data_IF_152367104777
#
_entry.id   IF_152367104777
#
_cell.length_a   1.000
_cell.length_b   1.000
_cell.length_c   1.000
_cell.angle_alpha   90.00
_cell.angle_beta   90.00
_cell.angle_gamma   90.00
#
_symmetry.space_group_name_H-M   'P 1'
#
loop_
_entity.id
_entity.type
_entity.pdbx_description
1 polymer ?
#
# COMPACT_ATOMS: atom_id res chain seq x y z
N UNK A 1 -3.59 5.19 5.08
CA UNK A 1 -2.85 3.83 5.26
C UNK A 1 -3.39 3.32 6.13
N UNK A 2 -4.09 3.45 7.56
CA UNK A 2 -4.66 2.62 8.31
C UNK A 2 -6.23 2.07 7.65
N UNK A 3 -7.21 3.13 7.50
CA UNK A 3 -8.16 3.12 6.86
C UNK A 3 -8.16 1.71 5.58
N UNK A 4 -7.05 2.00 4.53
CA UNK A 4 -6.58 0.82 3.77
C UNK A 4 -6.87 -0.72 4.14
N UNK A 5 -5.43 -0.67 4.75
CA UNK A 5 -5.62 -1.94 6.03
C UNK A 5 -6.66 -2.66 6.44
N UNK A 6 -7.37 -1.26 7.21
CA UNK A 6 -8.74 -1.59 7.59
C UNK A 6 -9.71 -2.25 6.45
N UNK A 7 -9.86 -1.59 5.77
CA UNK A 7 -10.64 -2.09 4.53
C UNK A 7 -10.65 -2.90 4.01
N UNK A 8 -9.48 -3.69 3.63
CA UNK A 8 -8.67 -4.97 3.40
C UNK A 8 -8.92 -6.08 4.42
N UNK A 9 -8.65 -5.58 4.99
CA UNK A 9 -9.04 -6.81 6.94
C UNK A 9 -10.16 -6.91 6.89
N UNK A 10 -11.51 -5.76 6.58
CA UNK A 10 -13.01 -6.92 6.70
C UNK A 10 -13.08 -7.25 5.19
N UNK A 11 -12.33 -6.84 4.45
CA UNK A 11 -13.39 -7.31 3.18
C UNK A 11 -12.43 -9.03 3.23
N UNK A 12 -11.36 -9.11 3.88
CA UNK A 12 -11.00 -10.72 4.15
C UNK A 12 -11.93 -11.35 5.13
N UNK A 13 -12.03 -10.61 5.79
CA UNK A 13 -13.15 -11.49 6.91
C UNK A 13 -14.24 -11.89 6.46
N UNK A 14 -14.90 -10.84 5.47
CA UNK A 14 -16.30 -10.90 5.10
C UNK A 14 -16.05 -12.52 3.24
N UNK A 15 -14.84 -12.37 3.04
CA UNK A 15 -14.91 -12.73 2.01
C UNK A 15 -14.75 -14.85 2.53
N UNK A 16 -13.69 -14.77 4.20
CA UNK A 16 -13.86 -16.45 4.70
C UNK A 16 -15.12 -16.29 5.26
N UNK A 17 -16.17 -15.24 5.56
CA UNK A 17 -17.56 -15.54 6.07
C UNK A 17 -18.66 -15.73 5.19
N UNK A 18 -18.46 -15.47 3.99
CA UNK A 18 -19.09 -15.73 2.88
C UNK A 18 -18.49 -15.90 1.20
N UNK A 19 -18.21 -16.97 0.90
CA UNK A 19 -17.17 -17.06 -0.29
C UNK A 19 -17.54 -17.29 -1.18
N UNK A 20 -19.10 -17.37 -1.46
CA UNK A 20 -19.94 -17.64 -2.43
C UNK A 20 -20.62 -16.18 -3.58
N UNK A 21 -20.46 -15.13 -2.30
CA UNK A 21 -21.15 -14.04 -2.16
C UNK A 21 -20.62 -12.94 -2.82
N UNK A 22 -19.58 -13.06 -2.59
CA UNK A 22 -18.49 -11.84 -2.88
C UNK A 22 -17.22 -11.81 -3.75
N UNK A 23 -16.93 -10.49 -4.84
CA UNK A 23 -15.87 -10.82 -5.52
C UNK A 23 -15.16 -10.33 -4.40
N UNK A 24 -14.20 -10.77 -3.98
CA UNK A 24 -12.70 -10.01 -3.62
C UNK A 24 -11.40 -9.68 -4.53
N UNK A 25 -11.08 -8.69 -4.58
CA UNK A 25 -10.13 -8.20 -5.70
C UNK A 25 -8.58 -8.34 -4.28
N UNK A 26 -7.90 -9.32 -4.40
CA UNK A 26 -6.38 -8.93 -4.23
C UNK A 26 -5.61 -7.72 -5.09
N UNK A 27 -4.72 -6.70 -4.78
CA UNK A 27 -4.57 -5.81 -5.13
C UNK A 27 -5.17 -4.39 -5.65
N UNK A 28 -6.26 -4.24 -4.87
CA UNK A 28 -7.02 -3.19 -4.03
C UNK A 28 -6.63 -2.00 -3.46
N UNK A 29 -5.28 -0.88 -3.92
CA UNK A 29 -4.83 -0.56 -3.12
C UNK A 29 -5.02 0.83 -3.70
N UNK A 30 -6.23 1.69 -3.90
CA UNK A 30 -6.64 2.25 -4.36
C UNK A 30 -6.54 3.56 -2.83
N UNK A 31 -6.99 3.18 -1.65
CA UNK A 31 -6.52 3.87 -0.50
C UNK A 31 -5.13 4.12 -0.06
N UNK A 32 -3.82 3.63 -0.87
CA UNK A 32 -2.34 3.60 -0.72
C UNK A 32 -2.17 4.93 -1.63
N UNK A 33 -2.88 5.21 -2.94
CA UNK A 33 -2.87 5.46 -4.25
C UNK A 33 -3.44 6.92 -3.84
N UNK A 34 -4.25 6.86 -2.54
CA UNK A 34 -5.05 8.12 -1.82
C UNK A 34 -3.81 8.78 -1.27
N UNK A 35 -2.34 8.04 -0.54
CA UNK A 35 -1.68 8.93 -0.09
C UNK A 35 -0.56 9.29 -0.77
N UNK A 36 -0.14 8.56 -2.48
CA UNK A 36 1.08 8.85 -2.92
C UNK A 36 0.57 10.17 -4.02
N UNK A 37 0.08 9.55 -4.83
CA UNK A 37 -0.61 10.47 -6.05
C UNK A 37 -1.36 11.87 -5.35
N UNK A 38 -2.09 11.78 -4.65
CA UNK A 38 -3.01 12.97 -3.44
C UNK A 38 -1.63 13.84 -2.95
N UNK A 39 -0.82 13.21 -2.82
CA UNK A 39 0.37 13.56 -1.62
C UNK A 39 0.97 14.89 -2.47
N UNK A 40 1.80 14.02 -3.97
CA UNK A 40 2.08 14.38 -5.15
C UNK A 40 1.58 15.84 -5.13
N UNK A 41 0.44 15.82 -5.92
CA UNK A 41 -0.70 17.49 -6.05
C UNK A 41 -0.68 18.11 -4.59
N UNK A 42 -0.36 17.31 -3.71
CA UNK A 42 -0.69 18.33 -2.79
C UNK A 42 1.05 19.44 -2.55
N UNK A 43 1.93 18.43 -2.54
CA UNK A 43 3.17 19.53 -2.60
C UNK A 43 3.46 20.10 -3.82
N UNK A 44 2.58 19.69 -5.03
CA UNK A 44 3.03 20.66 -6.27
C UNK A 44 2.28 22.20 -6.22
N UNK A 45 1.65 22.31 -5.18
CA UNK A 45 0.61 23.35 -4.80
C UNK A 45 1.57 24.53 -4.18
N UNK A 46 3.08 24.21 -3.17
CA UNK A 46 3.84 24.72 -2.60
C UNK A 46 4.06 26.45 -3.79
N UNK A 47 4.39 27.80 -2.49
CA UNK A 47 4.18 28.57 -3.38
C UNK A 47 5.99 28.76 -4.45
N UNK A 48 6.74 28.01 -3.60
CA UNK A 48 8.23 28.60 -4.09
C UNK A 48 8.70 26.25 -4.65
N UNK A 49 9.77 26.47 -5.62
CA UNK A 49 9.97 25.88 -6.17
C UNK A 49 11.15 24.47 -5.07
N UNK A 50 11.54 24.81 -4.29
CA UNK A 50 12.47 24.13 -3.17
C UNK A 50 11.31 24.05 -1.80
N UNK A 51 10.10 24.70 -1.73
CA UNK A 51 9.36 23.93 -1.38
C UNK A 51 8.66 22.72 -1.75
N UNK A 52 8.57 22.65 -2.76
CA UNK A 52 7.98 21.45 -3.48
C UNK A 52 8.83 20.16 -3.70
N UNK A 53 10.00 20.59 -3.57
CA UNK A 53 10.78 19.63 -3.86
C UNK A 53 10.93 19.13 -2.31
N UNK A 54 11.27 19.66 -1.13
CA UNK A 54 11.55 19.37 -0.07
C UNK A 54 10.46 18.72 0.36
N UNK A 55 8.95 18.82 -0.13
CA UNK A 55 8.07 18.61 0.32
C UNK A 55 7.71 17.07 0.20
N UNK A 56 8.36 16.80 -1.42
CA UNK A 56 8.67 15.65 -2.16
C UNK A 56 9.21 14.57 -1.61
N UNK A 57 10.14 14.79 -1.66
CA UNK A 57 11.69 14.34 -0.69
C UNK A 57 10.80 14.03 0.89
N UNK A 58 10.59 14.62 1.35
CA UNK A 58 9.92 14.18 2.78
C UNK A 58 8.81 12.97 2.50
N UNK A 59 7.73 13.22 1.77
CA UNK A 59 6.88 12.23 1.18
C UNK A 59 8.08 11.01 0.54
N UNK A 60 8.35 11.35 0.27
CA UNK A 60 9.48 9.93 -0.31
C UNK A 60 9.99 9.20 0.67
N UNK A 61 10.49 10.13 1.89
CA UNK A 61 11.32 9.38 2.95
C UNK A 61 10.30 8.62 3.69
N UNK A 62 8.80 9.10 4.03
CA UNK A 62 7.88 8.46 4.64
C UNK A 62 7.51 7.53 4.17
N UNK A 63 7.40 7.44 2.81
CA UNK A 63 6.71 6.53 1.77
C UNK A 63 7.43 5.06 2.12
N UNK A 64 9.01 5.48 1.78
CA UNK A 64 9.99 4.18 1.76
C UNK A 64 10.26 3.61 3.30
N UNK A 65 10.28 4.39 4.44
CA UNK A 65 10.20 4.01 6.07
C UNK A 65 8.95 3.13 5.89
N UNK A 66 7.95 3.20 5.21
CA UNK A 66 6.61 2.47 5.54
C UNK A 66 7.06 1.58 4.62
N UNK A 67 7.02 1.22 3.85
CA UNK A 67 7.44 0.07 2.89
C UNK A 67 8.33 -0.93 3.18
N UNK A 68 9.43 -0.10 3.98
CA UNK A 68 10.53 -0.83 4.67
C UNK A 68 10.03 -1.81 5.86
N UNK A 69 9.15 -1.12 7.02
CA UNK A 69 8.10 -1.96 7.73
C UNK A 69 7.23 -3.45 7.17
N UNK A 70 6.90 -2.53 6.10
CA UNK A 70 5.80 -3.59 5.43
C UNK A 70 6.84 -4.77 4.47
N UNK A 71 7.71 -4.63 4.15
CA UNK A 71 8.60 -5.80 3.72
C UNK A 71 9.34 -6.38 4.82
N UNK A 72 9.69 -6.08 5.96
CA UNK A 72 10.42 -6.37 6.94
C UNK A 72 9.29 -7.45 7.63
N UNK A 73 7.94 -7.40 7.47
CA UNK A 73 6.90 -7.82 7.83
C UNK A 73 6.27 -9.36 6.79
N UNK A 74 6.90 -9.20 5.80
CA UNK A 74 6.74 -10.34 4.65
C UNK A 74 7.31 -11.80 5.25
N UNK A 75 6.76 -12.67 4.86
CA UNK A 75 7.87 -13.94 5.19
C UNK A 75 8.22 -14.43 4.02
N UNK A 76 9.01 -15.10 3.82
CA UNK A 76 10.36 -15.20 2.64
C UNK A 76 9.42 -16.50 1.81
N UNK A 77 9.52 -16.78 0.61
CA UNK A 77 8.68 -17.63 -0.47
C UNK A 77 8.75 -18.53 0.25
N UNK A 78 9.88 -18.89 0.86
CA UNK A 78 10.06 -20.58 1.37
C UNK A 78 9.07 -20.77 2.20
N UNK A 79 8.80 -20.05 2.82
CA UNK A 79 7.83 -20.21 4.07
C UNK A 79 6.37 -20.48 3.91
N UNK A 80 6.00 -19.64 2.69
CA UNK A 80 4.95 -19.53 1.58
C UNK A 80 4.54 -21.08 1.00
N UNK A 81 5.53 -21.72 0.61
CA UNK A 81 5.23 -23.18 -0.36
C UNK A 81 4.35 -23.92 0.00
N UNK A 82 4.00 -24.43 -0.66
CA UNK A 82 2.83 -24.99 -0.27
C UNK A 82 1.19 -24.35 0.17
N UNK A 83 1.44 -23.40 0.71
CA UNK A 83 0.02 -22.37 1.06
C UNK A 83 -0.72 -22.03 -0.05
N UNK A 84 -2.11 -21.97 0.04
CA UNK A 84 -3.10 -21.94 -1.37
C UNK A 84 -2.66 -22.49 -2.89
N UNK A 85 -3.73 -22.36 -3.52
CA UNK A 85 -3.76 -22.90 -5.19
C UNK A 85 -2.56 -23.05 -5.88
N UNK A 86 -2.60 -23.20 -6.90
CA UNK A 86 -1.33 -22.92 -8.31
C UNK A 86 -1.25 -21.54 -8.58
N UNK A 87 -2.14 -20.81 -8.47
CA UNK A 87 -2.14 -19.33 -8.96
C UNK A 87 -1.17 -18.56 -7.58
N UNK A 88 -1.89 -18.87 -6.48
CA UNK A 88 -1.28 -17.97 -5.35
C UNK A 88 0.32 -18.11 -5.29
N UNK A 89 0.25 -19.84 -5.18
CA UNK A 89 2.15 -20.17 -5.21
C UNK A 89 3.08 -19.68 -6.35
N UNK A 90 2.12 -19.36 -7.70
CA UNK A 90 2.83 -18.39 -8.39
C UNK A 90 2.53 -17.23 -8.06
N UNK A 91 2.25 -16.32 -8.08
CA UNK A 91 1.88 -14.93 -7.42
C UNK A 91 2.43 -14.47 -6.33
N UNK A 92 2.82 -15.23 -5.22
CA UNK A 92 3.70 -14.86 -4.57
C UNK A 92 5.16 -14.51 -4.61
N UNK A 93 5.90 -15.42 -4.98
CA UNK A 93 7.37 -15.24 -4.73
C UNK A 93 7.77 -13.69 -6.00
N UNK A 94 6.75 -13.37 -7.29
CA UNK A 94 6.65 -12.40 -7.77
C UNK A 94 6.54 -11.55 -7.56
N UNK A 95 5.58 -11.56 -6.38
CA UNK A 95 4.42 -9.94 -5.65
C UNK A 95 5.83 -9.42 -4.33
N UNK A 96 6.69 -10.79 -3.89
CA UNK A 96 7.52 -10.15 -3.21
C UNK A 96 8.75 -9.94 -3.67
N UNK A 97 8.94 -10.66 -4.84
CA UNK A 97 10.41 -10.25 -5.50
C UNK A 97 10.11 -8.51 -5.99
N UNK A 98 8.88 -8.46 -6.11
CA UNK A 98 8.64 -6.56 -6.66
C UNK A 98 8.78 -6.09 -5.63
N UNK A 99 7.98 -6.18 -4.57
CA UNK A 99 8.90 -5.31 -2.91
C UNK A 99 9.98 -5.48 -2.71
N UNK A 100 10.27 -6.17 -2.83
CA UNK A 100 12.17 -5.95 -2.76
C UNK A 100 12.86 -5.39 -3.82
N UNK A 101 12.45 -5.23 -4.88
CA UNK A 101 13.07 -4.58 -6.13
C UNK A 101 13.12 -3.55 -6.03
N UNK A 102 14.07 -2.77 -6.88
CA UNK A 102 14.14 -1.06 -7.20
C UNK A 102 13.70 -1.22 -8.93
N UNK A 103 12.95 -0.41 -8.80
CA UNK A 103 12.31 0.21 -10.18
C UNK A 103 13.36 0.43 -11.47
N UNK A 104 13.90 -1.11 -12.50
CA UNK A 104 14.65 -0.99 -12.76
C UNK A 104 15.48 0.03 -13.98
N UNK A 105 15.40 1.08 -13.96
CA UNK A 105 15.53 1.80 -14.56
C UNK A 105 16.38 3.68 -14.61
N UNK A 106 16.81 4.18 -15.31
CA UNK A 106 17.68 5.41 -15.48
C UNK A 106 16.40 6.52 -16.11
N UNK A 107 15.10 6.39 -15.81
CA UNK A 107 14.42 7.09 -16.33
C UNK A 107 13.91 8.25 -15.54
N UNK A 108 14.66 8.57 -14.78
CA UNK A 108 14.79 9.71 -13.68
C UNK A 108 16.63 10.20 -13.99
N UNK A 109 17.38 9.79 -14.66
CA UNK A 109 18.73 10.14 -14.89
C UNK A 109 19.21 11.44 -16.05
N UNK A 110 19.64 12.63 -15.29
CA UNK A 110 19.78 13.35 -16.75
C UNK A 110 18.89 15.07 -16.68
N UNK A 111 17.31 14.14 -15.90
CA UNK A 111 16.49 15.17 -15.63
C UNK A 111 16.98 16.58 -15.02
N UNK A 112 15.51 17.62 -15.39
CA UNK A 112 16.11 18.94 -14.46
C UNK A 112 15.56 18.67 -13.22
N UNK A 113 16.14 19.39 -12.16
CA UNK A 113 16.36 18.97 -10.45
C UNK A 113 15.03 18.69 -10.11
N UNK A 114 14.02 19.42 -10.76
CA UNK A 114 12.44 19.38 -10.37
C UNK A 114 11.61 17.93 -11.15
N UNK A 115 11.93 17.30 -12.05
CA UNK A 115 11.53 15.79 -12.00
C UNK A 115 12.35 14.99 -11.28
N UNK A 116 13.52 15.08 -11.22
CA UNK A 116 14.81 14.13 -10.20
C UNK A 116 13.73 13.97 -8.91
N UNK A 117 13.42 14.80 -7.74
CA UNK A 117 12.28 14.67 -6.74
C UNK A 117 11.33 14.35 -6.98
N UNK A 118 10.45 14.64 -7.98
CA UNK A 118 9.19 14.00 -8.37
C UNK A 118 9.15 12.44 -8.53
N UNK A 119 10.33 12.24 -9.45
CA UNK A 119 11.05 10.85 -9.67
C UNK A 119 11.34 9.81 -8.51
N UNK A 120 11.94 10.55 -7.42
CA UNK A 120 12.28 9.72 -6.37
C UNK A 120 11.02 9.65 -5.20
N UNK A 121 10.32 10.51 -5.27
CA UNK A 121 8.86 10.32 -4.90
C UNK A 121 7.82 9.02 -5.70
N UNK A 122 8.15 9.55 -6.72
CA UNK A 122 7.21 8.22 -7.68
C UNK A 122 7.54 6.89 -7.22
N UNK A 123 8.62 6.79 -7.08
CA UNK A 123 9.20 5.59 -6.87
C UNK A 123 8.77 4.75 -5.88
N UNK A 124 9.11 5.36 -4.71
CA UNK A 124 8.89 5.49 -2.84
C UNK A 124 8.05 5.23 -3.34
N UNK A 125 6.55 5.76 -3.90
CA UNK A 125 5.08 5.22 -3.93
C UNK A 125 4.98 4.07 -4.44
N UNK A 126 5.80 3.55 -5.32
CA UNK A 126 5.17 2.31 -6.26
C UNK A 126 6.15 1.17 -5.14
N UNK A 127 6.94 1.65 -4.83
CA UNK A 127 7.84 0.33 -3.67
C UNK A 127 6.91 0.07 -2.40
N UNK A 128 6.31 0.94 -1.65
CA UNK A 128 4.91 1.19 -0.90
C UNK A 128 4.05 0.21 -1.28
N UNK A 129 3.33 0.68 -2.92
CA UNK A 129 2.29 -0.12 -3.22
C UNK A 129 2.85 -1.52 -3.45
N UNK A 130 3.93 -2.02 -4.34
CA UNK A 130 4.21 -3.31 -3.99
C UNK A 130 4.01 -4.45 -2.94
N UNK A 131 4.93 -3.10 -1.98
CA UNK A 131 5.10 -4.24 -0.54
C UNK A 131 3.76 -4.25 0.03
N UNK A 132 2.95 -3.12 -0.29
CA UNK A 132 1.24 -3.32 0.16
C UNK A 132 0.81 -4.72 -0.55
N UNK A 133 1.02 -5.20 -2.10
CA UNK A 133 0.93 -6.39 -2.79
C UNK A 133 0.54 -7.57 -2.16
N UNK A 134 2.07 -7.82 -1.84
CA UNK A 134 2.73 -8.74 -1.45
C UNK A 134 2.34 -9.09 0.11
N UNK A 135 1.98 -7.86 0.82
CA UNK A 135 1.17 -8.28 1.74
C UNK A 135 0.55 -8.54 2.11
N UNK A 136 -0.82 -8.09 1.00
CA UNK A 136 -1.94 -8.51 0.97
C UNK A 136 -2.04 -9.78 0.75
N UNK A 137 -1.14 -10.41 -0.06
CA UNK A 137 -1.15 -11.57 -0.86
C UNK A 137 -0.81 -12.77 0.83
N UNK A 138 0.23 -11.84 1.05
CA UNK A 138 0.51 -13.03 2.44
C UNK A 138 -0.63 -13.50 3.58
N UNK A 139 -1.25 -11.62 3.39
CA UNK A 139 -2.53 -12.19 4.44
C UNK A 139 -3.80 -12.75 3.98
N UNK A 140 -3.85 -13.13 3.12
CA UNK A 140 -4.94 -13.92 2.20
C UNK A 140 -4.72 -15.39 2.38
N UNK A 141 -3.16 -15.70 2.21
CA UNK A 141 -2.36 -16.82 2.46
C UNK A 141 -2.67 -17.71 3.86
N UNK A 142 -2.85 -16.40 5.08
CA UNK A 142 -2.56 -16.99 6.61
C UNK A 142 -1.15 -16.59 6.98
N UNK A 143 -0.50 -16.29 6.07
CA UNK A 143 1.08 -16.60 6.73
C UNK A 143 1.66 -14.85 6.98
N UNK A 144 0.70 -14.35 6.78
CA UNK A 144 1.16 -13.00 7.66
C UNK A 144 -0.02 -12.40 8.23
N UNK A 145 0.97 -11.34 9.63
CA UNK A 145 -0.20 -10.85 10.58
C UNK A 145 -0.96 -9.58 10.15
N UNK A 146 -1.83 -9.00 10.41
CA UNK A 146 -3.06 -8.40 10.53
C UNK A 146 -1.54 -6.84 10.09
N UNK A 147 -1.84 -5.81 9.69
CA UNK A 147 -1.29 -4.56 9.74
C UNK A 147 -1.15 -3.80 11.10
N UNK A 148 -1.92 -4.15 11.93
CA UNK A 148 -1.83 -3.48 13.09
C UNK A 148 -1.24 -4.33 13.96
N UNK A 149 -0.96 -5.78 14.31
CA UNK A 149 -0.53 -6.68 14.51
C UNK A 149 1.08 -6.51 14.58
N UNK A 150 1.60 -6.59 12.94
CA UNK A 150 2.81 -5.96 12.75
C UNK A 150 3.52 -4.74 12.66
N UNK A 151 2.76 -4.16 13.27
CA UNK A 151 3.00 -2.53 13.67
C UNK A 151 2.85 -1.50 12.41
N UNK A 152 2.57 -1.65 11.95
CA UNK A 152 2.87 -1.03 10.67
C UNK A 152 1.17 -0.05 10.28
N UNK A 153 0.66 -0.44 10.78
CA UNK A 153 -0.65 0.86 10.96
C UNK A 153 -1.11 0.72 12.29
N UNK A 154 -1.93 1.60 12.37
CA UNK A 154 -2.79 2.20 13.61
C UNK A 154 -4.28 1.32 13.54
N UNK A 155 -4.81 0.64 14.64
CA UNK A 155 -6.33 0.53 14.59
C UNK A 155 -7.07 1.93 14.16
N UNK A 156 -7.90 1.58 13.16
CA UNK A 156 -8.44 2.60 12.47
C UNK A 156 -9.88 3.07 13.78
N UNK A 157 -10.21 4.54 13.75
CA UNK A 157 -11.62 5.24 15.00
C UNK A 157 -12.63 4.09 14.56
N UNK A 158 -13.24 3.44 15.88
CA UNK A 158 -14.76 2.98 15.10
C UNK A 158 -15.36 3.83 14.49
N UNK A 159 -16.15 3.12 13.44
CA UNK A 159 -16.87 3.39 12.18
C UNK A 159 -18.22 4.47 12.86
N UNK A 160 -18.65 5.38 13.13
CA UNK A 160 -19.67 5.76 14.22
C UNK A 160 -20.76 5.69 13.10
N UNK A 161 -21.93 5.19 13.50
CA UNK A 161 -23.32 5.30 12.58
C UNK A 161 -23.54 6.75 12.12
N UNK A 162 -23.60 7.03 10.81
CA UNK A 162 -23.70 8.05 10.14
C UNK A 162 -25.50 8.05 10.93
N UNK A 163 -25.91 9.48 11.87
CA UNK A 163 -27.02 9.50 12.14
C UNK A 163 -27.95 9.62 10.98
N UNK A 164 -29.44 9.07 10.88
CA UNK A 164 -30.39 9.14 10.13
C UNK A 164 -30.56 10.21 9.25
N UNK A 165 -30.59 11.03 8.50
CA UNK A 165 -31.31 12.41 7.80
C UNK A 165 -32.60 12.70 8.96
N UNK A 166 -32.93 13.56 9.70
CA UNK A 166 -34.47 13.30 10.14
C UNK A 166 -35.20 13.50 8.61
N UNK A 167 -36.47 12.16 9.04
CA UNK A 167 -37.69 12.92 8.32
C UNK A 167 -38.25 13.74 7.92
N UNK A 168 -37.90 14.62 6.99
CA UNK A 168 -38.59 15.91 7.43
C UNK A 168 -40.45 16.29 7.27
N UNK A 169 -40.90 15.82 8.31
CA UNK A 169 -41.84 16.08 9.01
C UNK A 169 -43.03 17.24 8.22
#
# INVERSE_FOLDING_TARGET
MDEEAARYERALKRLNEMPDAQEFEIGDTRGTGYCGSVGFVHCDRKPTLEEVQACQLKLAAEEEALAEKIRAALPPPEEVEGKGGDFEQALYPRAYALAQGISAGPDCDGDIPQRGTWCTAWEANNRLRDAILAWQLARFLGVAETAVAAGWAEAPPPRRPRAREAEDD
#
